data_IF_328012859888
#
_entry.id   IF_328012859888
#
_cell.length_a   1.000
_cell.length_b   1.000
_cell.length_c   1.000
_cell.angle_alpha   90.00
_cell.angle_beta   90.00
_cell.angle_gamma   90.00
#
_symmetry.space_group_name_H-M   'P 1'
#
loop_
_entity.id
_entity.type
_entity.pdbx_description
1 polymer ?
#
# COMPACT_ATOMS: atom_id res chain seq x y z
N UNK A 1 2.28 -14.95 7.38
CA UNK A 1 3.04 -15.86 7.88
C UNK A 1 2.31 -15.19 9.22
N UNK A 2 1.67 -15.73 9.90
CA UNK A 2 1.04 -14.76 11.06
C UNK A 2 1.90 -15.09 12.40
N UNK A 3 1.33 -14.28 12.87
CA UNK A 3 2.30 -14.24 14.63
C UNK A 3 1.64 -15.62 15.37
N UNK A 4 2.36 -16.20 16.18
CA UNK A 4 1.86 -16.20 17.56
C UNK A 4 1.51 -14.95 18.30
N UNK A 5 0.68 -15.62 18.94
CA UNK A 5 -0.11 -14.58 20.30
C UNK A 5 1.27 -14.40 21.56
N UNK A 6 1.96 -14.98 21.52
CA UNK A 6 3.38 -14.53 22.43
C UNK A 6 4.27 -14.03 21.14
N UNK A 7 4.38 -13.96 20.08
CA UNK A 7 5.23 -12.83 19.14
C UNK A 7 4.87 -11.54 19.13
N UNK A 8 2.94 -11.88 18.95
CA UNK A 8 2.49 -10.38 18.80
C UNK A 8 2.48 -10.05 19.94
N UNK A 9 2.58 -10.07 21.29
CA UNK A 9 2.45 -9.30 22.39
C UNK A 9 4.03 -8.93 22.56
N UNK A 10 4.94 -9.48 21.98
CA UNK A 10 6.16 -9.34 22.15
C UNK A 10 6.51 -8.09 21.38
N UNK A 11 6.01 -8.08 19.78
CA UNK A 11 5.99 -6.95 18.92
C UNK A 11 5.22 -6.10 19.39
N UNK A 12 4.20 -5.82 19.81
CA UNK A 12 3.53 -5.15 20.70
C UNK A 12 4.04 -3.89 21.42
N UNK A 13 4.67 -5.27 23.08
CA UNK A 13 5.73 -4.83 23.70
C UNK A 13 6.86 -3.83 23.18
N UNK A 14 7.34 -4.42 22.45
CA UNK A 14 8.81 -3.44 21.87
C UNK A 14 8.67 -2.03 21.18
N UNK A 15 7.10 -2.12 20.30
CA UNK A 15 6.83 -0.45 19.74
C UNK A 15 6.39 0.30 20.98
N UNK A 16 5.50 -0.54 22.00
CA UNK A 16 5.10 0.63 23.31
C UNK A 16 6.65 1.15 23.85
N UNK A 17 7.27 0.41 23.97
CA UNK A 17 8.65 0.93 24.64
C UNK A 17 9.63 1.79 23.89
N UNK A 18 9.26 1.98 22.40
CA UNK A 18 10.29 3.01 21.55
C UNK A 18 9.94 4.67 21.93
N UNK A 19 10.90 4.89 22.20
CA UNK A 19 10.64 6.52 22.90
C UNK A 19 10.89 7.38 21.63
N UNK A 20 11.39 6.70 20.38
CA UNK A 20 11.10 7.42 18.86
C UNK A 20 9.62 7.66 18.85
N UNK A 21 8.50 6.74 19.12
CA UNK A 21 7.57 6.89 18.63
C UNK A 21 6.72 8.16 20.08
N UNK A 22 7.52 8.56 20.94
CA UNK A 22 6.53 9.80 21.97
C UNK A 22 6.17 10.59 20.97
N UNK A 23 5.21 11.16 21.31
CA UNK A 23 4.20 12.26 20.62
C UNK A 23 4.13 12.12 19.14
N UNK A 24 4.17 11.10 18.73
CA UNK A 24 4.31 11.15 16.77
C UNK A 24 3.32 10.16 16.22
N UNK A 25 3.07 10.11 15.50
CA UNK A 25 1.93 9.34 14.44
C UNK A 25 2.94 8.26 14.11
N UNK A 26 2.35 6.71 14.86
CA UNK A 26 2.73 5.57 14.38
C UNK A 26 2.12 5.21 13.06
N UNK A 27 2.48 4.39 12.45
CA UNK A 27 1.55 3.63 11.22
C UNK A 27 2.39 2.21 10.78
N UNK A 28 1.22 1.49 11.30
CA UNK A 28 1.39 0.00 11.12
C UNK A 28 1.22 -0.41 9.76
N UNK A 29 2.42 -1.18 9.07
CA UNK A 29 2.00 -1.71 7.88
C UNK A 29 2.78 -3.23 7.61
N UNK A 30 1.84 -3.66 5.96
CA UNK A 30 2.29 -5.28 5.95
C UNK A 30 4.21 -4.96 5.73
N UNK A 31 4.47 -6.50 5.99
CA UNK A 31 6.43 -6.21 5.65
C UNK A 31 6.74 -7.52 6.61
N UNK A 32 7.37 -7.74 6.11
CA UNK A 32 8.76 -9.22 6.86
C UNK A 32 8.88 -8.68 8.75
N UNK A 33 8.87 -9.08 9.00
CA UNK A 33 9.40 -9.05 10.66
C UNK A 33 10.58 -10.03 10.34
N UNK A 34 11.67 -9.68 10.67
CA UNK A 34 13.10 -10.32 10.48
C UNK A 34 13.21 -11.74 12.59
N UNK A 35 13.38 -12.30 11.71
CA UNK A 35 13.37 -13.64 13.33
C UNK A 35 15.32 -14.14 13.24
N UNK A 36 15.83 -13.84 14.22
CA UNK A 36 16.83 -14.59 14.66
C UNK A 36 16.66 -16.01 15.05
N UNK A 37 17.17 -17.01 14.85
CA UNK A 37 16.91 -18.33 14.92
C UNK A 37 15.28 -18.60 15.55
N UNK A 38 14.46 -18.39 14.62
CA UNK A 38 12.90 -18.61 14.98
C UNK A 38 12.46 -17.93 16.26
N UNK A 39 13.18 -16.74 16.34
CA UNK A 39 12.47 -15.88 17.90
C UNK A 39 12.90 -14.28 17.32
N UNK A 40 11.76 -13.19 17.52
CA UNK A 40 11.87 -11.94 17.67
C UNK A 40 12.88 -11.63 18.44
N UNK A 41 14.00 -11.29 18.48
CA UNK A 41 15.03 -10.70 18.86
C UNK A 41 15.67 -8.78 19.34
N UNK A 42 16.00 -8.03 20.02
CA UNK A 42 15.86 -7.18 20.25
C UNK A 42 16.77 -6.74 19.14
N UNK A 43 17.57 -7.07 18.54
CA UNK A 43 18.68 -7.02 17.23
C UNK A 43 17.65 -7.02 15.95
N UNK A 44 16.83 -7.96 16.01
CA UNK A 44 15.97 -7.97 14.63
C UNK A 44 15.29 -7.16 14.51
N UNK A 45 14.53 -6.02 15.44
CA UNK A 45 14.06 -4.96 15.49
C UNK A 45 14.28 -3.90 14.65
N UNK A 46 15.52 -3.92 15.23
CA UNK A 46 16.19 -2.60 14.54
C UNK A 46 16.73 -2.70 13.32
N UNK A 47 16.69 -3.64 12.39
CA UNK A 47 16.47 -4.11 11.25
C UNK A 47 15.29 -4.18 10.29
N UNK A 48 14.51 -3.83 11.14
CA UNK A 48 13.12 -3.67 10.58
C UNK A 48 12.93 -2.40 10.29
N UNK A 49 13.83 -1.63 10.44
CA UNK A 49 13.46 0.09 9.58
C UNK A 49 14.37 0.11 8.66
N UNK A 50 14.93 -1.14 8.02
CA UNK A 50 15.91 -0.85 7.04
C UNK A 50 14.93 -1.74 5.93
N UNK A 51 13.79 -2.57 5.97
CA UNK A 51 13.29 -3.12 5.39
C UNK A 51 11.98 -2.67 4.24
N UNK A 52 12.02 -3.48 3.26
CA UNK A 52 11.24 -2.18 1.81
C UNK A 52 9.77 -1.74 2.34
N UNK A 53 9.24 -2.03 2.70
CA UNK A 53 7.56 -1.87 3.39
C UNK A 53 7.64 -0.63 3.87
N UNK A 54 7.90 -0.48 4.97
CA UNK A 54 8.75 0.58 6.04
C UNK A 54 9.17 1.68 5.27
N UNK A 55 9.95 1.43 4.60
CA UNK A 55 11.19 2.19 4.04
C UNK A 55 10.51 2.69 2.56
N UNK A 56 9.40 2.09 1.97
CA UNK A 56 8.67 2.57 0.87
C UNK A 56 7.84 3.45 1.21
N UNK A 57 7.02 3.45 2.35
CA UNK A 57 5.64 4.26 2.78
C UNK A 57 6.37 6.04 3.77
N UNK A 58 7.90 4.81 4.32
CA UNK A 58 8.80 6.45 4.88
C UNK A 58 9.13 7.03 3.47
N UNK A 59 9.99 6.78 2.67
CA UNK A 59 9.84 7.66 1.31
C UNK A 59 8.99 8.67 0.72
N UNK A 60 7.68 7.67 1.05
CA UNK A 60 6.84 8.62 0.83
C UNK A 60 6.15 10.00 1.15
N UNK A 61 6.77 10.54 2.52
CA UNK A 61 6.80 11.53 3.84
C UNK A 61 7.07 12.72 2.73
N UNK A 62 5.63 13.51 2.65
CA UNK A 62 6.17 14.58 2.08
C UNK A 62 6.92 15.30 2.73
N UNK A 63 8.02 16.39 1.83
CA UNK A 63 9.26 17.30 2.25
C UNK A 63 8.61 18.35 3.06
N UNK A 64 7.45 18.87 2.60
CA UNK A 64 7.00 20.13 3.78
C UNK A 64 6.43 19.02 4.63
N UNK A 65 6.96 17.92 5.48
CA UNK A 65 6.17 17.40 6.88
C UNK A 65 8.12 17.76 7.39
N UNK A 66 7.97 17.81 8.03
CA UNK A 66 9.65 18.52 8.30
C UNK A 66 9.66 18.00 9.83
N UNK A 67 8.52 17.78 10.91
CA UNK A 67 8.59 17.59 12.59
C UNK A 67 7.55 16.70 13.06
N UNK A 68 8.18 15.71 13.80
CA UNK A 68 7.46 14.70 14.35
C UNK A 68 7.41 14.06 13.04
N UNK A 69 7.77 13.49 12.30
CA UNK A 69 7.62 12.25 11.16
C UNK A 69 7.29 11.30 11.45
N UNK A 70 6.47 10.85 10.70
CA UNK A 70 5.57 9.29 11.29
C UNK A 70 6.70 8.37 11.13
N UNK A 71 6.25 7.49 12.29
CA UNK A 71 6.92 6.22 12.56
C UNK A 71 6.52 5.04 11.71
N UNK A 72 6.98 4.27 11.10
CA UNK A 72 6.90 3.00 10.03
C UNK A 72 7.05 1.66 10.75
N UNK A 73 6.24 1.18 11.15
CA UNK A 73 6.60 -0.28 11.60
C UNK A 73 6.31 -1.52 10.49
N UNK A 74 6.94 -2.23 10.57
CA UNK A 74 6.19 -3.96 9.77
C UNK A 74 5.28 -4.29 10.95
N UNK A 75 4.52 -5.06 10.32
CA UNK A 75 3.91 -6.11 11.60
C UNK A 75 3.71 -7.85 10.83
N UNK A 76 4.27 -7.89 9.53
CA UNK A 76 3.99 -9.10 9.15
C UNK A 76 3.17 -8.87 7.81
N UNK A 77 1.67 -9.92 7.74
CA UNK A 77 0.99 -10.06 6.88
C UNK A 77 -0.51 -9.26 7.14
N UNK A 78 -1.39 -8.78 6.52
CA UNK A 78 -2.45 -8.05 6.90
C UNK A 78 -3.30 -8.90 8.05
N UNK A 79 -2.85 -9.71 8.65
CA UNK A 79 -3.72 -10.47 9.79
C UNK A 79 -2.90 -9.71 11.05
N UNK A 80 -1.59 -9.72 10.59
CA UNK A 80 -0.57 -9.70 12.17
C UNK A 80 -0.74 -7.92 11.71
N UNK A 81 -0.90 -6.77 10.67
CA UNK A 81 -1.01 -5.77 11.19
C UNK A 81 -2.51 -5.47 11.85
N UNK A 82 -3.69 -6.10 11.60
CA UNK A 82 -4.50 -5.81 12.35
C UNK A 82 -4.70 -5.77 13.30
N UNK A 83 -4.19 -6.90 14.02
CA UNK A 83 -4.40 -7.87 15.42
C UNK A 83 -2.79 -6.67 15.99
N UNK A 84 -2.23 -6.57 15.40
CA UNK A 84 -1.29 -5.33 16.12
C UNK A 84 -1.61 -4.41 16.58
N UNK A 85 -2.71 -3.64 15.64
CA UNK A 85 -3.58 -2.54 15.72
C UNK A 85 -4.10 -2.77 17.02
N UNK A 86 -5.18 -3.24 17.12
CA UNK A 86 -5.98 -3.67 18.48
C UNK A 86 -5.08 -4.10 19.85
N UNK A 87 -4.44 -5.27 19.42
CA UNK A 87 -3.44 -5.11 20.69
C UNK A 87 -2.57 -4.17 21.13
N UNK A 88 -2.32 -2.65 20.39
CA UNK A 88 -1.51 -2.14 20.99
C UNK A 88 -2.38 -0.92 21.73
N UNK A 89 -3.79 -1.05 21.53
CA UNK A 89 -4.77 -0.19 21.91
C UNK A 89 -5.38 -0.80 23.13
N UNK A 90 -5.22 -2.14 23.60
CA UNK A 90 -5.33 -2.54 24.12
C UNK A 90 -4.36 -2.97 25.61
N UNK A 91 -2.94 -3.47 24.97
CA UNK A 91 -1.67 -3.33 26.12
C UNK A 91 -1.40 -1.44 26.23
N UNK A 92 -1.91 -0.36 25.72
CA UNK A 92 -2.00 0.89 26.22
C UNK A 92 -2.77 1.06 27.15
N UNK A 93 -4.20 0.60 27.17
CA UNK A 93 -4.92 1.01 28.48
C UNK A 93 -4.88 0.05 29.46
N UNK A 94 -4.22 -1.42 29.03
CA UNK A 94 -3.72 -1.96 30.81
C UNK A 94 -3.00 -0.88 31.34
N UNK A 95 -1.85 -0.41 30.73
CA UNK A 95 -0.70 0.70 31.34
C UNK A 95 -0.37 1.74 30.98
N UNK A 96 -0.92 2.81 30.55
CA UNK A 96 -0.91 3.70 29.56
C UNK A 96 0.86 4.71 30.48
N UNK A 97 1.42 4.20 31.46
CA UNK A 97 2.60 4.25 31.84
C UNK A 97 3.88 4.36 31.42
N UNK A 98 3.50 2.81 31.06
CA UNK A 98 4.84 1.82 30.32
C UNK A 98 4.80 2.02 29.07
N UNK A 99 3.80 3.08 28.23
CA UNK A 99 3.70 3.37 26.97
C UNK A 99 4.14 4.83 26.29
N UNK A 100 4.97 4.78 25.37
CA UNK A 100 4.87 5.79 24.59
C UNK A 100 3.95 6.33 23.28
N UNK A 101 3.22 5.16 22.85
CA UNK A 101 2.40 5.41 22.45
C UNK A 101 0.75 6.05 22.79
N UNK A 102 0.71 7.43 21.84
CA UNK A 102 -0.53 8.45 21.84
C UNK A 102 -1.30 7.37 21.04
N UNK A 103 -2.67 7.02 21.94
CA UNK A 103 -3.72 6.38 21.02
C UNK A 103 -4.42 6.88 19.59
N UNK A 104 -4.72 7.95 19.72
CA UNK A 104 -5.28 8.74 19.01
C UNK A 104 -3.91 8.64 17.30
N UNK A 105 -3.17 8.37 17.43
CA UNK A 105 -2.52 8.91 16.34
C UNK A 105 -1.69 7.06 16.57
N UNK A 106 -2.14 6.59 16.20
CA UNK A 106 -2.53 4.73 16.01
C UNK A 106 -3.38 4.91 14.89
N UNK A 107 -2.17 4.64 13.28
CA UNK A 107 -2.93 3.85 12.03
C UNK A 107 -2.44 2.66 11.94
N UNK A 108 -3.15 2.00 10.65
CA UNK A 108 -2.70 0.89 10.22
C UNK A 108 -3.14 1.06 8.66
N UNK A 109 -2.07 1.09 7.62
CA UNK A 109 -2.42 0.15 6.13
C UNK A 109 -1.72 -1.06 6.26
N UNK A 110 -3.04 -1.40 5.27
CA UNK A 110 -3.10 -2.86 4.54
C UNK A 110 -3.22 -3.05 3.13
N UNK A 111 -2.99 -4.02 2.22
CA UNK A 111 -3.13 -4.17 1.45
C UNK A 111 -4.78 -4.87 1.32
N UNK A 112 -5.39 -4.31 0.46
CA UNK A 112 -7.01 -4.63 -0.35
C UNK A 112 -7.12 -6.12 -0.48
N UNK A 113 -6.45 -6.72 -1.25
CA UNK A 113 -6.08 -7.98 -1.40
C UNK A 113 -7.82 -8.46 -2.36
N UNK A 114 -7.43 -9.96 -2.74
CA UNK A 114 -9.01 -9.96 -3.40
C UNK A 114 -10.20 -10.97 -2.42
N UNK A 115 -8.92 -11.12 -1.58
CA UNK A 115 -9.93 -11.91 -0.34
C UNK A 115 -10.60 -10.78 0.44
N UNK A 116 -11.68 -10.39 0.88
CA UNK A 116 -12.31 -9.92 2.00
C UNK A 116 -11.83 -10.52 3.18
N UNK A 117 -11.34 -9.46 4.24
CA UNK A 117 -10.72 -9.63 5.60
C UNK A 117 -11.54 -9.04 6.84
N UNK A 118 -12.15 -10.18 7.42
CA UNK A 118 -13.27 -9.66 8.31
C UNK A 118 -12.20 -8.52 9.72
N UNK A 119 -12.93 -7.33 10.54
CA UNK A 119 -12.34 -6.70 11.05
C UNK A 119 -13.34 -6.97 12.65
N UNK A 120 -13.23 -7.75 13.25
CA UNK A 120 -13.82 -7.50 14.79
C UNK A 120 -13.62 -6.07 15.60
N UNK A 121 -14.58 -5.76 16.26
CA UNK A 121 -14.85 -4.41 16.70
C UNK A 121 -13.49 -3.34 16.17
N UNK A 122 -14.22 -3.08 15.21
CA UNK A 122 -13.78 -1.80 14.24
C UNK A 122 -15.54 -1.26 13.65
N UNK A 123 -15.47 -0.07 13.57
CA UNK A 123 -16.48 0.70 12.80
C UNK A 123 -16.84 -0.05 11.41
N UNK A 124 -15.99 -0.54 10.63
CA UNK A 124 -15.74 -1.60 9.10
C UNK A 124 -16.48 -2.85 9.71
N UNK A 125 -16.76 -3.32 9.19
CA UNK A 125 -17.02 -5.14 9.14
C UNK A 125 -15.69 -5.98 8.86
N UNK A 126 -15.22 -5.34 7.06
CA UNK A 126 -14.50 -6.09 7.07
C UNK A 126 -13.46 -4.98 5.82
N UNK A 127 -12.55 -5.59 4.77
CA UNK A 127 -11.74 -4.40 4.11
C UNK A 127 -12.04 -4.12 3.04
N UNK A 128 -13.08 -4.56 2.90
CA UNK A 128 -14.01 -4.21 1.33
C UNK A 128 -14.91 -3.07 1.95
N UNK A 129 -15.75 -3.12 3.75
CA UNK A 129 -15.80 -2.39 3.32
C UNK A 129 -15.87 -1.05 4.15
N UNK A 130 -14.20 -1.06 4.63
CA UNK A 130 -13.42 0.08 4.09
C UNK A 130 -13.23 0.61 3.30
N UNK A 131 -12.84 -0.30 2.03
CA UNK A 131 -12.69 -0.02 0.70
C UNK A 131 -13.56 1.18 0.30
N UNK A 132 -15.26 0.37 0.55
CA UNK A 132 -16.07 1.31 -0.60
C UNK A 132 -16.82 2.47 0.18
N UNK A 133 -16.19 2.81 1.56
CA UNK A 133 -16.21 4.02 2.19
C UNK A 133 -14.95 5.12 1.96
N UNK A 134 -13.94 4.43 1.69
CA UNK A 134 -12.52 5.01 1.56
C UNK A 134 -12.68 5.67 0.10
N UNK A 135 -12.92 4.52 -0.67
CA UNK A 135 -12.57 5.24 -2.33
C UNK A 135 -14.02 5.24 -2.62
N UNK A 136 -13.76 6.11 -3.83
CA UNK A 136 -14.77 6.51 -4.69
C UNK A 136 -14.86 6.45 -6.09
N UNK A 137 -14.79 5.74 -7.05
CA UNK A 137 -14.63 5.67 -8.39
C UNK A 137 -13.16 5.79 -8.74
N UNK A 138 -12.29 4.97 -7.87
CA UNK A 138 -10.68 4.94 -7.92
C UNK A 138 -10.02 6.19 -7.30
N UNK A 139 -10.79 6.85 -6.73
CA UNK A 139 -10.37 7.88 -6.06
C UNK A 139 -10.51 8.15 -4.38
N UNK A 140 -9.32 8.37 -3.40
CA UNK A 140 -9.96 8.74 -2.21
C UNK A 140 -11.12 9.91 -1.77
N UNK A 141 -12.21 9.41 -1.14
CA UNK A 141 -13.48 10.18 -0.57
C UNK A 141 -12.47 11.10 0.77
N UNK A 142 -12.04 12.15 0.60
CA UNK A 142 -11.41 13.15 1.41
C UNK A 142 -12.41 13.13 2.61
N UNK A 143 -13.78 13.25 2.39
CA UNK A 143 -14.60 13.49 3.33
C UNK A 143 -14.71 12.78 4.26
N UNK A 144 -14.56 11.14 3.72
CA UNK A 144 -14.70 9.81 4.80
C UNK A 144 -13.44 9.44 5.49
N UNK A 145 -12.02 9.55 4.29
CA UNK A 145 -10.56 9.94 4.77
C UNK A 145 -10.25 9.81 6.47
N UNK A 146 -10.96 11.24 6.93
CA UNK A 146 -10.51 11.49 8.28
C UNK A 146 -11.32 10.78 9.55
N UNK A 147 -12.30 9.33 8.51
CA UNK A 147 -12.74 8.76 9.86
C UNK A 147 -12.37 7.15 10.00
N UNK A 148 -10.83 6.95 9.18
CA UNK A 148 -10.29 6.16 9.53
C UNK A 148 -9.02 6.12 9.97
N UNK A 149 -8.95 5.07 10.73
CA UNK A 149 -7.54 4.22 11.43
C UNK A 149 -6.46 3.71 10.53
N UNK A 150 -7.49 2.07 9.87
CA UNK A 150 -7.09 1.39 9.00
C UNK A 150 -7.40 1.57 7.77
N UNK A 151 -6.16 2.04 7.08
CA UNK A 151 -6.29 2.21 5.63
C UNK A 151 -6.09 0.64 4.81
N UNK A 152 -7.37 0.58 3.69
CA UNK A 152 -6.88 -0.45 2.82
C UNK A 152 -6.48 0.22 1.93
N UNK A 153 -5.11 -0.35 0.63
CA UNK A 153 -5.05 0.61 -0.14
C UNK A 153 -5.88 0.36 -1.35
N UNK A 154 -6.19 1.66 -2.19
CA UNK A 154 -7.03 1.75 -3.61
C UNK A 154 -6.63 1.13 -4.49
N UNK A 155 -5.42 0.59 -4.39
CA UNK A 155 -5.76 -0.81 -5.57
C UNK A 155 -5.17 -1.76 -4.76
N UNK A 156 -4.99 -3.04 -5.26
CA UNK A 156 -4.99 -4.83 -5.15
C UNK A 156 -3.98 -4.88 -3.87
N UNK A 157 -2.64 -4.31 -4.21
CA UNK A 157 -1.51 -4.21 -3.47
C UNK A 157 -0.89 -3.43 -3.03
N UNK A 158 0.20 -2.60 -2.12
CA UNK A 158 1.23 -2.01 -2.12
C UNK A 158 2.03 -1.76 -3.74
N UNK A 159 2.24 -3.33 -4.23
CA UNK A 159 3.55 -3.35 -5.66
C UNK A 159 2.58 -2.62 -7.24
N UNK A 160 0.66 -2.53 -6.86
CA UNK A 160 0.51 -1.83 -7.87
C UNK A 160 0.78 -0.39 -7.82
N UNK A 161 1.52 0.28 -6.90
CA UNK A 161 1.55 1.40 -7.19
C UNK A 161 3.06 1.76 -7.43
N UNK A 162 3.89 0.37 -7.52
CA UNK A 162 4.94 0.90 -8.10
C UNK A 162 5.18 0.60 -9.79
N UNK A 163 3.42 0.20 -10.17
CA UNK A 163 3.66 0.18 -11.83
C UNK A 163 2.30 1.24 -12.10
N UNK A 164 2.44 2.23 -11.42
CA UNK A 164 1.11 2.94 -11.90
C UNK A 164 1.55 4.04 -13.00
N UNK A 165 1.13 4.61 -14.02
CA UNK A 165 1.23 4.76 -15.27
C UNK A 165 2.27 6.22 -15.26
N UNK A 166 2.30 6.90 -14.08
CA UNK A 166 2.46 7.86 -13.94
C UNK A 166 3.96 7.87 -13.74
N UNK A 167 4.53 6.39 -12.49
CA UNK A 167 5.53 6.13 -12.74
C UNK A 167 6.51 5.88 -14.08
N UNK A 168 5.81 5.51 -15.34
CA UNK A 168 6.77 5.17 -16.60
C UNK A 168 7.87 6.32 -16.67
N UNK A 169 8.00 7.66 -16.12
CA UNK A 169 9.25 8.34 -16.41
C UNK A 169 10.33 8.43 -15.52
N UNK A 170 10.25 7.64 -13.99
CA UNK A 170 11.27 7.24 -13.31
C UNK A 170 11.80 6.12 -13.89
N UNK A 171 11.09 4.92 -14.68
CA UNK A 171 11.96 3.84 -15.36
C UNK A 171 12.83 4.35 -16.43
N UNK A 172 12.23 5.30 -17.15
CA UNK A 172 12.63 6.21 -18.57
C UNK A 172 14.17 6.70 -17.96
N UNK A 173 14.13 7.00 -16.66
CA UNK A 173 15.60 8.30 -16.14
C UNK A 173 15.93 7.56 -15.08
N UNK A 174 16.12 6.37 -15.07
CA UNK A 174 16.77 5.63 -13.72
C UNK A 174 18.38 5.63 -14.11
N UNK A 175 19.13 6.24 -13.31
CA UNK A 175 20.29 6.95 -13.32
C UNK A 175 21.53 5.93 -13.62
N UNK A 176 21.26 4.34 -13.71
CA UNK A 176 22.23 3.53 -14.07
C UNK A 176 21.98 2.47 -15.33
N UNK A 177 20.51 3.20 -16.35
CA UNK A 177 20.09 2.40 -17.59
C UNK A 177 18.91 2.19 -17.22
N UNK A 178 17.96 2.19 -18.36
CA UNK A 178 16.84 1.93 -17.94
C UNK A 178 16.51 0.59 -17.74
N UNK A 179 15.23 0.16 -16.82
CA UNK A 179 15.24 -0.74 -16.60
C UNK A 179 14.67 -2.26 -17.81
N UNK A 180 14.67 -3.06 -17.21
CA UNK A 180 14.43 -4.39 -18.39
C UNK A 180 13.01 -5.24 -18.02
N UNK A 181 12.05 -5.95 -19.13
CA UNK A 181 11.20 -6.49 -18.75
C UNK A 181 10.75 -7.10 -19.61
N UNK A 182 10.58 -8.74 -19.78
CA UNK A 182 10.78 -9.41 -20.83
C UNK A 182 11.80 -9.34 -22.11
N UNK A 183 13.29 -9.15 -21.60
CA UNK A 183 14.74 -8.42 -22.62
C UNK A 183 14.62 -7.30 -23.24
N UNK A 184 13.34 -6.52 -22.66
CA UNK A 184 13.70 -5.31 -23.67
C UNK A 184 13.19 -3.87 -22.32
N UNK A 185 13.44 -3.03 -23.09
CA UNK A 185 13.61 -1.69 -22.40
C UNK A 185 12.01 -1.80 -21.38
N UNK A 186 11.86 -1.35 -20.37
CA UNK A 186 10.41 -1.27 -19.97
C UNK A 186 9.78 -0.01 -20.30
N UNK A 187 8.32 -1.26 -20.84
CA UNK A 187 6.95 0.14 -21.13
C UNK A 187 5.71 -0.66 -20.53
N UNK A 188 5.54 -0.06 -19.22
CA UNK A 188 4.49 -0.46 -18.81
C UNK A 188 3.15 -0.22 -19.07
N UNK A 189 3.00 -0.18 -20.29
CA UNK A 189 1.83 -0.35 -21.39
C UNK A 189 1.53 -1.71 -21.90
N UNK A 190 3.11 -2.47 -21.99
CA UNK A 190 3.30 -3.54 -22.11
C UNK A 190 2.87 -4.72 -21.21
N UNK A 191 2.95 -4.42 -20.05
CA UNK A 191 2.75 -5.14 -18.99
C UNK A 191 1.61 -4.70 -18.10
N UNK A 192 0.58 -4.15 -18.59
CA UNK A 192 -0.54 -4.08 -18.03
C UNK A 192 -1.41 -5.08 -19.74
N UNK A 193 -0.75 -4.72 -20.82
CA UNK A 193 -1.54 -5.86 -21.86
C UNK A 193 -1.12 -7.33 -21.20
N UNK A 194 -0.03 -7.71 -20.90
CA UNK A 194 0.18 -8.84 -20.05
C UNK A 194 -0.10 -9.24 -19.06
N UNK A 195 -0.43 -8.14 -18.32
CA UNK A 195 -1.51 -8.33 -16.94
C UNK A 195 -3.04 -9.02 -17.64
N UNK A 196 -3.35 -8.22 -18.44
CA UNK A 196 -4.80 -8.79 -19.14
C UNK A 196 -5.20 -10.33 -19.73
N UNK A 197 -3.56 -10.34 -20.35
CA UNK A 197 -3.46 -11.68 -21.18
C UNK A 197 -3.69 -12.77 -20.08
N UNK A 198 -2.82 -12.13 -19.29
CA UNK A 198 -3.25 -13.30 -17.28
C UNK A 198 -4.50 -12.94 -16.75
N UNK A 199 -5.70 -12.48 -17.09
CA UNK A 199 -6.62 -12.90 -16.67
C UNK A 199 -7.08 -14.21 -16.73
N UNK A 200 -7.67 -14.55 -17.80
CA UNK A 200 -8.25 -15.70 -17.77
C UNK A 200 -7.63 -17.03 -16.98
N UNK A 201 -6.82 -17.10 -16.88
CA UNK A 201 -5.84 -17.68 -15.58
C UNK A 201 -5.46 -17.91 -14.75
N UNK A 202 -6.21 -16.49 -14.30
CA UNK A 202 -6.30 -15.80 -12.59
C UNK A 202 -7.39 -16.78 -11.95
N UNK A 203 -6.90 -17.84 -10.98
CA UNK A 203 -7.93 -18.46 -10.19
C UNK A 203 -8.23 -17.88 -9.28
N UNK A 204 -7.58 -16.86 -8.66
CA UNK A 204 -7.95 -16.22 -7.54
C UNK A 204 -8.58 -15.03 -7.64
N UNK A 205 -8.65 -14.80 -9.25
CA UNK A 205 -9.58 -13.03 -9.83
C UNK A 205 -10.64 -14.23 -10.24
N UNK A 206 -10.79 -15.60 -10.78
CA UNK A 206 -11.81 -16.32 -11.03
C UNK A 206 -12.94 -16.24 -9.99
N UNK A 207 -12.16 -17.24 -8.52
CA UNK A 207 -13.24 -16.99 -7.50
C UNK A 207 -13.91 -16.22 -6.51
N UNK A 208 -13.12 -14.93 -6.99
CA UNK A 208 -13.43 -13.43 -6.45
C UNK A 208 -13.74 -12.45 -7.12
N UNK A 209 -14.41 -12.70 -8.71
CA UNK A 209 -14.55 -11.94 -9.31
C UNK A 209 -15.77 -11.00 -8.97
N UNK A 210 -16.62 -11.32 -8.42
CA UNK A 210 -18.04 -10.89 -7.64
C UNK A 210 -17.42 -9.51 -7.12
N UNK A 211 -16.54 -9.53 -5.88
CA UNK A 211 -16.10 -8.69 -5.26
C UNK A 211 -15.05 -7.96 -5.83
N UNK A 212 -14.32 -7.85 -7.41
CA UNK A 212 -13.71 -6.75 -7.60
C UNK A 212 -14.20 -6.59 -8.50
N UNK A 213 -15.26 -7.10 -9.53
CA UNK A 213 -17.03 -6.11 -10.32
C UNK A 213 -17.17 -5.05 -9.72
N UNK A 214 -17.31 -4.94 -8.44
CA UNK A 214 -17.93 -4.11 -7.55
C UNK A 214 -16.95 -3.06 -7.69
N UNK A 215 -15.67 -3.46 -7.08
CA UNK A 215 -14.42 -2.56 -6.96
C UNK A 215 -14.27 -1.33 -8.31
N UNK A 216 -14.48 -2.09 -9.16
CA UNK A 216 -14.23 -1.31 -10.62
C UNK A 216 -15.67 -1.33 -11.30
N UNK A 217 -16.63 -1.57 -10.68
CA UNK A 217 -17.95 -1.16 -11.25
C UNK A 217 -18.56 0.34 -11.68
N UNK A 218 -17.56 1.42 -11.66
CA UNK A 218 -17.20 2.72 -12.26
C UNK A 218 -17.13 2.66 -13.42
N UNK A 219 -16.14 1.41 -13.85
CA UNK A 219 -15.89 1.32 -15.51
C UNK A 219 -17.02 0.72 -16.53
N UNK A 220 -17.66 1.46 -16.77
CA UNK A 220 -19.10 1.26 -17.52
C UNK A 220 -18.51 0.27 -18.52
N UNK A 221 -17.50 -0.04 -19.39
CA UNK A 221 -17.40 -0.60 -20.30
C UNK A 221 -16.92 -2.09 -20.15
N UNK A 222 -16.59 -2.60 -18.89
CA UNK A 222 -16.08 -3.97 -18.67
C UNK A 222 -17.39 -4.94 -18.76
N UNK A 223 -16.90 -5.83 -18.83
CA UNK A 223 -17.85 -6.68 -18.86
C UNK A 223 -17.54 -7.41 -17.59
N UNK A 224 -18.18 -7.31 -16.71
CA UNK A 224 -17.79 -8.49 -15.47
C UNK A 224 -18.69 -9.99 -15.08
N UNK A 225 -19.25 -10.48 -16.13
CA UNK A 225 -19.84 -11.57 -16.21
C UNK A 225 -19.08 -12.57 -15.91
N UNK A 226 -17.89 -12.49 -16.41
CA UNK A 226 -16.76 -13.53 -16.38
C UNK A 226 -15.36 -13.07 -16.87
N UNK A 227 -14.25 -13.93 -16.46
CA UNK A 227 -13.30 -13.33 -16.29
C UNK A 227 -12.52 -13.03 -17.67
N UNK A 228 -13.14 -13.86 -19.00
CA UNK A 228 -13.28 -14.05 -20.10
C UNK A 228 -13.15 -12.57 -20.96
N UNK A 229 -14.63 -12.58 -20.26
CA UNK A 229 -15.54 -11.17 -20.46
C UNK A 229 -14.71 -10.10 -20.55
N UNK A 230 -14.32 -9.74 -19.30
CA UNK A 230 -13.43 -8.58 -18.76
C UNK A 230 -12.69 -8.83 -19.12
N UNK A 231 -11.61 -9.65 -19.64
CA UNK A 231 -10.60 -9.40 -20.66
C UNK A 231 -10.61 -9.01 -21.91
N UNK A 232 -12.03 -9.52 -22.38
CA UNK A 232 -12.02 -8.97 -23.97
C UNK A 232 -12.30 -7.70 -24.18
N UNK A 233 -13.45 -7.62 -23.21
CA UNK A 233 -14.18 -5.90 -22.77
C UNK A 233 -12.80 -5.32 -22.14
N UNK A 234 -11.79 -5.21 -21.64
CA UNK A 234 -10.97 -4.26 -21.07
C UNK A 234 -10.11 -3.93 -22.44
N UNK A 235 -9.84 -5.33 -23.36
CA UNK A 235 -8.80 -4.67 -24.57
C UNK A 235 -9.39 -4.14 -25.32
N UNK A 236 -10.86 -4.22 -25.42
CA UNK A 236 -11.65 -3.60 -26.63
C UNK A 236 -11.45 -1.92 -25.84
N UNK A 237 -11.98 -1.89 -24.87
CA UNK A 237 -12.14 -0.41 -24.52
C UNK A 237 -10.64 0.07 -24.42
N UNK A 238 -9.61 -0.62 -24.16
CA UNK A 238 -8.11 0.03 -24.20
C UNK A 238 -7.99 0.81 -25.55
N UNK A 239 -7.89 0.02 -26.41
CA UNK A 239 -7.68 -0.08 -28.20
C UNK A 239 -8.57 1.07 -28.24
N UNK A 240 -9.52 1.57 -27.67
CA UNK A 240 -10.64 2.28 -28.29
C UNK A 240 -10.60 3.68 -27.71
N UNK A 241 -9.87 3.63 -26.39
CA UNK A 241 -9.91 4.63 -25.50
C UNK A 241 -9.47 6.06 -26.14
N UNK A 242 -10.35 6.95 -26.50
CA UNK A 242 -9.55 8.50 -27.48
C UNK A 242 -8.63 8.87 -26.51
N UNK A 243 -8.59 9.65 -25.16
CA UNK A 243 -7.83 9.90 -24.18
C UNK A 243 -7.22 8.84 -23.25
N UNK A 244 -6.38 9.78 -22.59
CA UNK A 244 -5.53 9.30 -21.67
C UNK A 244 -5.98 9.03 -20.49
N UNK A 245 -6.58 10.04 -20.02
CA UNK A 245 -7.75 9.57 -18.96
C UNK A 245 -8.43 8.52 -18.87
N UNK A 246 -9.21 8.14 -20.22
CA UNK A 246 -10.03 6.86 -20.30
C UNK A 246 -8.84 5.72 -19.81
N UNK A 247 -7.66 5.58 -20.84
CA UNK A 247 -6.42 4.69 -20.20
C UNK A 247 -6.37 4.50 -19.05
N UNK A 248 -6.01 5.38 -18.56
CA UNK A 248 -5.56 5.77 -17.32
C UNK A 248 -6.57 4.92 -16.32
N UNK A 249 -8.10 5.48 -16.36
CA UNK A 249 -8.71 4.88 -15.65
C UNK A 249 -9.35 3.23 -16.06
N UNK A 250 -9.03 2.58 -17.14
CA UNK A 250 -8.82 1.38 -17.73
C UNK A 250 -7.52 0.68 -16.71
N UNK A 251 -6.62 1.23 -16.63
CA UNK A 251 -5.63 0.80 -15.88
C UNK A 251 -5.47 0.70 -14.43
N UNK A 252 -6.00 1.71 -14.33
CA UNK A 252 -6.45 2.04 -12.55
C UNK A 252 -7.43 0.30 -12.15
N UNK A 253 -8.17 0.25 -13.20
CA UNK A 253 -9.33 -0.78 -12.74
C UNK A 253 -8.54 -1.95 -12.54
N UNK A 254 -7.60 -2.16 -13.86
CA UNK A 254 -7.02 -3.40 -13.89
C UNK A 254 -5.63 -3.29 -12.79
N UNK A 255 -5.32 -2.59 -12.09
CA UNK A 255 -4.45 -2.38 -10.99
C UNK A 255 -4.93 -2.79 -9.36
N UNK A 256 -6.59 -2.70 -9.53
CA UNK A 256 -7.33 -2.91 -8.18
C UNK A 256 -7.48 -4.50 -8.30
N UNK A 257 -7.67 -5.28 -8.90
CA UNK A 257 -8.15 -6.30 -9.45
C UNK A 257 -7.45 -7.78 -9.59
N UNK A 258 -6.10 -7.19 -10.38
CA UNK A 258 -4.74 -7.95 -10.70
C UNK A 258 -3.81 -8.19 -9.82
N UNK A 259 -3.69 -8.89 -9.35
CA UNK A 259 -2.00 -9.65 -9.06
C UNK A 259 -1.19 -8.69 -9.67
N UNK A 260 -0.32 -7.72 -9.06
CA UNK A 260 0.88 -7.15 -9.71
C UNK A 260 2.08 -7.86 -9.20
N UNK A 261 2.39 -8.47 -8.56
CA UNK A 261 3.75 -9.14 -7.27
C UNK A 261 4.80 -9.88 -8.87
N UNK A 262 3.66 -10.40 -9.41
CA UNK A 262 4.73 -11.85 -10.44
C UNK A 262 5.21 -10.67 -11.28
N UNK A 263 4.53 -9.52 -12.11
CA UNK A 263 5.24 -8.34 -12.94
C UNK A 263 5.94 -7.82 -12.55
N UNK A 264 5.57 -7.49 -11.93
CA UNK A 264 7.14 -6.64 -10.46
C UNK A 264 8.48 -7.27 -10.05
N UNK A 265 8.00 -8.35 -9.92
CA UNK A 265 9.47 -9.49 -9.93
C UNK A 265 10.48 -9.78 -10.91
N UNK A 266 9.67 -9.32 -12.51
CA UNK A 266 9.97 -9.84 -13.47
C UNK A 266 11.22 -8.28 -13.93
N UNK A 267 10.42 -6.69 -13.50
CA UNK A 267 11.91 -5.88 -13.73
C UNK A 267 13.49 -6.21 -13.26
N UNK A 268 14.22 -5.84 -14.10
CA UNK A 268 15.74 -6.39 -13.77
C UNK A 268 16.14 -5.04 -13.83
N UNK A 269 17.05 -5.25 -13.21
CA UNK A 269 18.06 -3.91 -13.76
C UNK A 269 18.67 -3.98 -15.35
N UNK A 270 19.37 -3.08 -15.46
CA UNK A 270 19.81 -2.66 -17.00
C UNK A 270 21.33 -3.86 -16.47
N UNK A 271 22.11 -4.39 -17.29
CA UNK A 271 23.03 -5.06 -17.64
C UNK A 271 24.52 -4.12 -17.17
N UNK A 272 24.42 -3.16 -17.10
CA UNK A 272 25.19 -2.19 -16.46
C UNK A 272 25.32 -2.09 -14.94
N UNK A 273 24.44 -2.64 -14.34
CA UNK A 273 23.99 -2.29 -12.96
C UNK A 273 24.76 -3.15 -11.79
N UNK A 274 25.46 -2.32 -11.16
CA UNK A 274 26.89 -2.95 -10.51
C UNK A 274 26.35 -3.83 -9.45
N UNK A 275 24.66 -3.71 -8.50
CA UNK A 275 24.68 -4.37 -7.57
C UNK A 275 22.61 -4.72 -7.64
N UNK A 276 22.90 -6.07 -8.38
CA UNK A 276 21.46 -6.10 -9.00
C UNK A 276 20.36 -6.53 -7.67
N UNK A 277 21.30 -7.02 -6.08
CA UNK A 277 20.41 -7.47 -5.15
C UNK A 277 20.06 -6.16 -4.25
N UNK A 278 20.00 -5.02 -4.89
CA UNK A 278 19.72 -4.15 -3.98
C UNK A 278 18.70 -3.35 -5.59
N UNK A 279 18.43 -3.78 -6.45
CA UNK A 279 18.06 -2.41 -7.45
C UNK A 279 16.70 -2.40 -6.78
N UNK A 280 15.47 -3.80 -6.31
CA UNK A 280 14.15 -3.30 -6.42
C UNK A 280 13.88 -2.59 -5.21
N UNK A 281 14.87 -2.59 -4.33
CA UNK A 281 14.65 -1.50 -3.11
C UNK A 281 14.93 -0.41 -3.19
N UNK A 282 16.38 -0.54 -4.03
CA UNK A 282 16.25 1.31 -4.78
C UNK A 282 15.17 2.18 -5.46
N UNK A 283 14.71 1.16 -6.22
CA UNK A 283 13.47 1.77 -7.15
C UNK A 283 12.07 1.63 -6.72
N UNK A 284 12.22 1.19 -5.71
CA UNK A 284 10.80 1.17 -4.89
C UNK A 284 10.88 2.52 -4.06
N UNK A 285 12.01 2.90 -3.92
CA UNK A 285 12.45 4.00 -2.83
C UNK A 285 12.30 5.35 -3.62
N UNK A 286 12.68 5.29 -4.87
CA UNK A 286 12.61 6.75 -6.13
C UNK A 286 11.24 6.73 -6.66
N UNK A 287 10.13 5.63 -6.21
CA UNK A 287 9.06 5.60 -6.85
C UNK A 287 8.18 5.88 -5.26
N UNK A 288 8.56 5.77 -4.45
CA UNK A 288 8.24 6.46 -2.97
C UNK A 288 8.62 8.10 -2.60
N UNK A 289 9.46 8.53 -3.61
CA UNK A 289 10.31 9.76 -3.69
C UNK A 289 9.28 10.66 -4.43
N UNK A 290 8.70 9.75 -5.80
CA UNK A 290 7.74 10.47 -6.58
C UNK A 290 6.49 10.80 -5.99
N UNK A 291 5.78 9.65 -4.81
CA UNK A 291 4.76 10.05 -4.01
C UNK A 291 4.97 11.20 -3.14
N UNK A 292 6.14 11.18 -2.58
CA UNK A 292 6.57 12.42 -1.48
C UNK A 292 6.27 13.93 -1.99
N UNK A 293 6.37 13.74 -3.65
CA UNK A 293 6.63 14.92 -4.41
C UNK A 293 5.21 15.21 -5.00
N UNK A 294 4.03 14.60 -5.04
CA UNK A 294 3.00 14.31 -5.77
C UNK A 294 1.85 15.64 -4.50
N UNK A 295 1.21 16.30 -5.13
CA UNK A 295 0.12 16.80 -4.49
C UNK A 295 -1.09 16.15 -3.36
N UNK A 296 -1.83 16.49 -2.49
CA UNK A 296 -2.78 15.44 -2.42
C UNK A 296 -3.80 15.79 -3.41
N UNK A 297 -4.10 15.37 -4.50
CA UNK A 297 -4.72 15.07 -5.08
C UNK A 297 -5.13 13.71 -4.75
N UNK A 298 -6.94 13.21 -5.03
CA UNK A 298 -7.30 12.47 -4.68
C UNK A 298 -7.11 10.72 -5.52
N UNK A 299 -6.65 11.16 -6.43
CA UNK A 299 -5.92 10.16 -7.39
C UNK A 299 -4.87 9.30 -6.90
N UNK A 300 -4.07 10.14 -6.07
CA UNK A 300 -2.39 9.15 -5.37
C UNK A 300 -2.90 9.04 -4.10
N UNK A 301 -3.47 8.03 -3.85
CA UNK A 301 -4.22 7.48 -2.49
C UNK A 301 -2.90 7.82 -1.50
N UNK A 302 -1.51 7.66 -1.52
CA UNK A 302 -0.56 7.62 -0.11
C UNK A 302 -0.04 9.12 0.10
N UNK A 303 -0.42 9.86 -1.10
CA UNK A 303 -0.10 11.58 -0.67
C UNK A 303 -1.33 12.09 0.32
N UNK A 304 -2.32 11.40 0.20
CA UNK A 304 -3.88 11.75 0.56
C UNK A 304 -4.01 11.05 1.83
N UNK A 305 -3.15 9.75 2.24
CA UNK A 305 -3.28 9.45 3.31
C UNK A 305 -2.39 10.02 3.96
N UNK A 306 -1.35 10.21 3.57
CA UNK A 306 0.22 10.71 4.53
C UNK A 306 -0.37 12.33 5.05
N UNK A 307 -1.62 13.22 4.19
CA UNK A 307 -1.83 14.54 4.46
C UNK A 307 -3.34 13.96 5.80
N UNK A 308 -3.64 13.17 5.52
CA UNK A 308 -4.82 13.16 6.11
C UNK A 308 -4.46 12.74 7.57
N UNK A 309 -3.40 11.84 7.90
CA UNK A 309 -2.88 11.65 9.22
C UNK A 309 -1.60 13.01 9.98
N UNK A 310 -1.82 13.50 8.60
CA UNK A 310 -0.54 14.60 9.72
C UNK A 310 -1.91 15.92 9.71
N UNK A 311 -2.46 16.12 8.70
CA UNK A 311 -3.95 17.33 9.72
C UNK A 311 -4.42 17.12 10.80
N UNK A 312 -4.83 15.25 11.36
CA UNK A 312 -5.38 15.02 12.56
C UNK A 312 -4.31 15.28 13.72
N UNK A 313 -3.31 15.07 13.41
CA UNK A 313 -2.16 15.51 14.57
C UNK A 313 -1.98 17.04 14.72
N UNK A 314 -1.73 17.71 13.97
CA UNK A 314 -2.38 19.07 13.46
C UNK A 314 -3.32 19.42 14.55
N UNK A 315 -4.72 19.08 14.35
CA UNK A 315 -5.79 18.91 14.59
C UNK A 315 -6.00 18.84 16.53
N UNK A 316 -4.87 17.93 16.39
CA UNK A 316 -4.61 17.04 18.21
C UNK A 316 -3.74 18.09 18.91
N UNK A 317 -2.94 18.98 18.25
CA UNK A 317 -2.14 20.03 19.16
C UNK A 317 -2.71 21.26 18.73
N UNK A 318 -3.96 21.72 18.73
CA UNK A 318 -4.01 22.73 18.29
C UNK A 318 -3.58 23.70 17.79
N UNK A 319 -2.93 23.89 16.60
CA UNK A 319 -2.88 24.30 15.45
C UNK A 319 -3.94 23.83 14.42
N UNK A 320 -4.52 25.54 14.68
CA UNK A 320 -6.24 25.58 13.89
C UNK A 320 -4.88 26.22 12.45
N UNK A 321 -5.50 25.89 11.25
CA UNK A 321 -4.48 25.77 9.92
C UNK A 321 -4.98 27.50 9.87
N UNK A 322 -3.88 28.62 10.22
CA UNK A 322 -4.08 29.53 9.55
C UNK A 322 -3.69 29.81 8.21
#
# INVERSE_FOLDING_TARGET
MSFTQKELKEHCQYILRQRRIKNKIVVLCEGQIPKNDGRPSPQSYGKMETMPDANFYKACVPKWWKQKLPEFFNCGDRQDVIDTYFALSELHAEDSTKSYLTPEKLFAIVDLDLQVKTIDNYNYTDTDAIFGNLYYKGKVNDKNAINHRIWVTGLIYKEAYFIAPEIQPIFDNYLSGTPIYNGNPIVLEKIYMDMVDGIGSDIALQENLQTASKRISYCAGLDCTGVDKLQDSWKTEFQNAQDETSKNQLIYALLTIKQVKEYWNQIQPSDDWVHPKTFRDQLSLEIGRFYSAQSSDTRYHIPVFLKTVYEEDCQQRGYDND
#
